data_IF_671729665890
#
_entry.id   IF_671729665890
#
_cell.length_a   1.000
_cell.length_b   1.000
_cell.length_c   1.000
_cell.angle_alpha   90.00
_cell.angle_beta   90.00
_cell.angle_gamma   90.00
#
_symmetry.space_group_name_H-M   'P 1'
#
loop_
_entity.id
_entity.type
_entity.pdbx_description
1 polymer ?
#
# COMPACT_ATOMS: atom_id res chain seq x y z
N UNK A 1 0.80 -5.43 20.33
CA UNK A 1 0.94 -4.40 18.97
C UNK A 1 0.06 -4.93 18.12
N UNK A 2 -0.68 -3.75 17.65
CA UNK A 2 -1.73 -3.66 17.02
C UNK A 2 -1.75 -4.58 16.06
N UNK A 3 -2.77 -4.82 15.72
CA UNK A 3 -2.50 -6.03 14.22
C UNK A 3 -2.95 -5.32 12.62
N UNK A 4 -3.95 -4.47 12.95
CA UNK A 4 -4.26 -3.56 11.57
C UNK A 4 -3.37 -2.41 12.31
N UNK A 5 -2.89 -1.62 11.57
CA UNK A 5 -2.62 -0.10 11.19
C UNK A 5 -2.80 0.61 9.87
N UNK A 6 -3.60 1.74 9.69
CA UNK A 6 -3.79 2.58 8.69
C UNK A 6 -2.71 3.53 8.85
N UNK A 7 -1.91 3.58 7.81
CA UNK A 7 -0.69 4.97 7.75
C UNK A 7 -0.57 6.02 6.39
N UNK A 8 -1.20 7.12 6.64
CA UNK A 8 -0.95 8.01 5.69
C UNK A 8 0.53 8.89 5.75
N UNK A 9 0.90 9.45 4.52
CA UNK A 9 1.86 10.15 4.60
C UNK A 9 1.89 11.13 3.20
N UNK A 10 1.90 11.91 3.74
CA UNK A 10 1.28 13.35 2.57
C UNK A 10 2.92 13.82 1.66
N UNK A 11 2.50 13.65 0.57
CA UNK A 11 3.70 14.17 -0.04
C UNK A 11 3.97 15.80 -0.88
N UNK A 12 4.75 16.10 -1.48
CA UNK A 12 4.03 17.35 -2.49
C UNK A 12 3.02 17.51 -3.38
N UNK A 13 2.64 18.92 -3.43
CA UNK A 13 1.45 18.78 -4.17
C UNK A 13 0.10 17.94 -4.28
N UNK A 14 -0.42 17.55 -3.59
CA UNK A 14 -1.52 16.61 -2.96
C UNK A 14 -1.09 15.48 -2.89
N UNK A 15 -0.05 14.90 -3.45
CA UNK A 15 0.21 13.51 -3.22
C UNK A 15 0.25 12.83 -1.91
N UNK A 16 0.05 11.42 -2.08
CA UNK A 16 -0.56 10.82 -0.73
C UNK A 16 -0.03 9.47 -0.80
N UNK A 17 0.69 8.60 0.00
CA UNK A 17 0.94 7.06 0.09
C UNK A 17 0.51 6.82 1.56
N UNK A 18 -0.43 6.03 1.42
CA UNK A 18 -1.15 5.12 2.00
C UNK A 18 -0.44 3.61 2.42
N UNK A 19 -0.74 3.22 3.42
CA UNK A 19 -0.21 1.72 3.78
C UNK A 19 -1.27 1.28 4.70
N UNK A 20 -1.69 0.33 4.19
CA UNK A 20 -2.88 -0.51 4.97
C UNK A 20 -2.02 -2.15 5.56
N UNK A 21 -1.53 -2.45 7.22
CA UNK A 21 -0.87 -3.31 7.69
C UNK A 21 -1.89 -4.77 8.37
N UNK A 22 -1.33 -5.77 7.95
CA UNK A 22 -2.16 -6.83 8.80
C UNK A 22 -0.78 -7.37 9.25
N UNK A 23 -0.80 -7.64 10.75
CA UNK A 23 1.05 -7.99 11.35
C UNK A 23 2.21 -7.54 10.37
N UNK A 24 2.71 -8.99 9.59
CA UNK A 24 3.95 -8.93 8.84
C UNK A 24 3.87 -8.46 7.42
N UNK A 25 2.77 -7.49 7.17
CA UNK A 25 2.72 -7.26 5.47
C UNK A 25 1.64 -6.28 5.58
N UNK A 26 1.91 -5.73 4.49
CA UNK A 26 0.65 -4.37 3.96
C UNK A 26 0.53 -4.12 2.88
N UNK A 27 -0.19 -3.38 2.32
CA UNK A 27 -0.51 -2.79 1.11
C UNK A 27 -0.34 -1.68 0.62
N UNK A 28 0.03 -0.74 -0.27
CA UNK A 28 0.66 0.46 -0.60
C UNK A 28 -0.53 0.72 -1.40
N UNK A 29 -0.95 2.17 -1.16
CA UNK A 29 -1.61 2.51 -2.41
C UNK A 29 -0.66 4.40 -2.54
N UNK A 30 -0.94 4.51 -3.98
CA UNK A 30 -0.49 5.55 -4.30
C UNK A 30 -1.53 6.77 -4.97
N UNK A 31 -1.86 7.84 -4.51
CA UNK A 31 -2.28 8.78 -4.63
C UNK A 31 -1.98 10.08 -5.03
N UNK A 32 -2.24 10.28 -6.68
CA UNK A 32 -1.19 11.67 -7.61
C UNK A 32 -1.65 12.60 -6.97
N UNK A 33 -3.19 12.95 -6.87
CA UNK A 33 -3.98 13.85 -5.83
C UNK A 33 -5.18 13.26 -5.38
N UNK A 34 -5.93 14.13 -4.64
CA UNK A 34 -6.95 14.12 -3.48
C UNK A 34 -7.93 13.25 -5.03
N UNK A 35 -8.52 12.07 -4.71
CA UNK A 35 -9.60 11.53 -5.64
C UNK A 35 -9.02 10.77 -6.98
N UNK A 36 -7.63 10.40 -7.02
CA UNK A 36 -7.06 10.15 -7.83
C UNK A 36 -7.83 7.98 -7.46
N UNK A 37 -7.79 7.34 -8.38
CA UNK A 37 -7.81 5.98 -8.52
C UNK A 37 -6.89 4.87 -8.06
N UNK A 38 -5.46 6.04 -8.19
CA UNK A 38 -4.50 5.88 -7.58
C UNK A 38 -3.41 4.54 -8.16
N UNK A 39 -2.31 3.83 -7.99
CA UNK A 39 -1.85 3.07 -7.94
C UNK A 39 -1.79 1.98 -6.64
N UNK A 40 -1.32 0.53 -6.72
CA UNK A 40 -1.58 -0.29 -5.98
C UNK A 40 0.09 -1.21 -6.07
N UNK A 41 0.41 -1.56 -4.58
CA UNK A 41 1.05 -2.31 -4.89
C UNK A 41 0.81 -3.97 -5.31
N UNK A 42 2.04 -4.26 -6.09
CA UNK A 42 1.91 -6.27 -6.44
C UNK A 42 3.16 -6.74 -6.26
N UNK A 43 2.92 -7.91 -5.82
CA UNK A 43 4.54 -8.52 -4.94
C UNK A 43 4.46 -9.59 -6.08
N UNK A 44 5.45 -9.51 -6.46
CA UNK A 44 6.27 -10.17 -7.73
C UNK A 44 6.57 -11.47 -7.39
N UNK A 45 7.42 -11.28 -6.15
CA UNK A 45 8.11 -12.89 -5.27
C UNK A 45 6.63 -13.55 -4.44
N UNK A 46 5.49 -13.12 -4.63
CA UNK A 46 4.31 -13.57 -4.09
C UNK A 46 4.53 -15.32 -4.50
N UNK A 47 4.71 -16.27 -3.22
CA UNK A 47 4.11 -17.77 -3.37
C UNK A 47 3.53 -17.80 -2.38
N UNK A 48 2.08 -18.38 -3.12
CA UNK A 48 0.87 -18.80 -2.49
C UNK A 48 -0.45 -18.95 -3.23
N UNK A 49 -1.31 -18.94 -2.56
CA UNK A 49 -2.67 -19.34 -3.02
C UNK A 49 -3.08 -18.41 -4.50
N UNK A 50 -3.61 -18.58 -5.38
CA UNK A 50 -3.78 -17.61 -6.24
C UNK A 50 -5.34 -16.80 -5.39
N UNK A 51 -6.20 -17.38 -5.15
CA UNK A 51 -7.07 -17.05 -4.27
C UNK A 51 -6.98 -16.24 -3.19
N UNK A 52 -5.72 -16.89 -2.02
CA UNK A 52 -5.40 -16.30 -1.02
C UNK A 52 -6.18 -14.58 -0.94
N UNK A 53 -6.67 -14.25 -0.33
CA UNK A 53 -7.12 -12.95 0.17
C UNK A 53 -6.46 -12.26 1.94
N UNK A 54 -6.41 -11.22 1.99
CA UNK A 54 -5.62 -10.60 3.35
C UNK A 54 -7.00 -9.61 3.41
N UNK A 55 -7.07 -9.25 4.72
CA UNK A 55 -8.43 -8.71 5.24
C UNK A 55 -7.27 -7.08 5.95
N UNK A 56 -8.22 -6.24 5.74
CA UNK A 56 -7.11 -4.52 6.61
C UNK A 56 -8.33 -4.18 7.01
N UNK A 57 -8.04 -3.01 8.21
CA UNK A 57 -9.28 -2.26 9.09
C UNK A 57 -8.50 -0.92 8.85
N UNK A 58 -9.38 -0.22 8.33
CA UNK A 58 -9.26 1.29 7.94
C UNK A 58 -9.81 2.02 9.27
N UNK A 59 -9.07 2.53 9.14
CA UNK A 59 -9.56 3.91 10.57
C UNK A 59 -10.41 4.66 10.72
N UNK A 60 -11.80 4.08 9.54
CA UNK A 60 -13.36 4.76 9.84
C UNK A 60 -14.10 3.33 9.80
N UNK A 61 -13.35 2.14 10.31
CA UNK A 61 -14.21 1.24 11.05
C UNK A 61 -14.22 -0.02 9.32
N UNK A 62 -13.87 0.54 8.67
CA UNK A 62 -13.99 -0.21 7.04
C UNK A 62 -13.16 -1.57 7.18
N UNK A 63 -13.91 -2.47 6.85
CA UNK A 63 -13.13 -3.71 6.62
C UNK A 63 -13.05 -3.96 4.97
N UNK A 64 -11.55 -4.05 4.51
CA UNK A 64 -11.47 -4.77 3.07
C UNK A 64 -10.68 -5.95 2.94
N UNK A 65 -10.85 -6.36 1.70
CA UNK A 65 -9.64 -7.53 1.67
C UNK A 65 -9.09 -7.67 -0.02
N UNK A 66 -8.14 -7.86 -0.31
CA UNK A 66 -7.28 -7.71 -1.26
C UNK A 66 -6.69 -9.14 -1.32
N UNK A 67 -6.30 -9.37 -2.78
CA UNK A 67 -5.69 -10.54 -3.23
C UNK A 67 -4.37 -10.57 -2.13
N UNK A 68 -3.53 -11.53 -1.17
CA UNK A 68 -2.43 -11.58 -1.10
C UNK A 68 -1.19 -11.43 -1.39
N UNK A 69 -1.38 -11.62 -3.09
CA UNK A 69 -0.49 -11.40 -4.21
C UNK A 69 -0.06 -9.92 -4.51
N UNK A 70 -1.02 -8.67 -3.42
CA UNK A 70 -0.55 -7.79 -3.77
C UNK A 70 0.27 -7.07 -2.39
N UNK A 71 -0.02 -7.96 -1.34
CA UNK A 71 0.85 -7.94 -0.02
C UNK A 71 2.04 -7.71 -0.10
N UNK A 72 2.73 -6.60 0.29
CA UNK A 72 4.29 -6.52 0.77
C UNK A 72 4.67 -7.00 1.95
N UNK A 73 5.93 -7.13 2.17
CA UNK A 73 6.66 -7.69 3.09
C UNK A 73 6.53 -6.64 3.91
N UNK A 74 6.44 -6.06 5.67
CA UNK A 74 6.12 -5.24 6.11
C UNK A 74 7.58 -4.21 6.37
N UNK A 75 8.81 -5.03 6.15
CA UNK A 75 10.08 -4.38 5.90
C UNK A 75 10.07 -3.65 4.75
N UNK A 76 9.72 -4.11 3.49
CA UNK A 76 9.55 -3.44 2.28
C UNK A 76 8.61 -2.43 2.49
N UNK A 77 7.06 -2.37 3.20
CA UNK A 77 6.50 -1.23 2.96
C UNK A 77 6.84 -0.22 4.41
N UNK A 78 7.47 -0.34 5.05
CA UNK A 78 8.03 0.61 5.93
C UNK A 78 9.00 1.46 5.74
N UNK A 79 9.91 0.77 4.18
CA UNK A 79 10.89 1.49 3.45
C UNK A 79 10.59 2.21 2.30
N UNK A 80 9.41 1.83 1.87
CA UNK A 80 8.47 2.12 0.54
C UNK A 80 7.54 3.63 1.30
N UNK A 81 7.24 3.97 2.84
CA UNK A 81 7.04 4.84 3.43
C UNK A 81 8.17 5.73 4.03
N UNK A 82 9.09 5.57 4.39
CA UNK A 82 10.51 6.04 4.71
C UNK A 82 10.90 6.80 3.35
N UNK A 83 11.30 6.41 2.48
CA UNK A 83 11.69 6.80 0.55
C UNK A 83 10.11 7.71 0.34
N UNK A 84 9.20 8.14 0.52
CA UNK A 84 8.08 8.64 0.24
C UNK A 84 8.65 9.82 0.74
N UNK A 85 8.61 9.86 2.46
CA UNK A 85 8.71 10.19 3.49
C UNK A 85 9.67 11.84 2.71
N UNK A 86 10.62 11.21 2.61
CA UNK A 86 12.11 11.98 2.59
C UNK A 86 12.05 12.70 1.20
N UNK A 87 11.83 12.09 0.41
CA UNK A 87 11.96 12.58 -1.18
C UNK A 87 10.45 13.00 -1.87
N UNK A 88 9.45 12.73 -1.51
CA UNK A 88 8.17 13.07 -1.70
C UNK A 88 8.13 12.20 -3.28
N UNK A 89 8.77 11.23 -3.62
CA UNK A 89 8.98 10.57 -5.07
C UNK A 89 8.34 9.14 -5.12
N UNK A 90 7.56 8.94 -6.01
CA UNK A 90 6.39 7.11 -5.36
C UNK A 90 7.86 6.68 -5.57
N UNK A 91 7.92 5.48 -4.85
CA UNK A 91 9.10 4.20 -4.54
C UNK A 91 9.40 3.47 -6.10
N UNK A 92 10.43 3.88 -6.26
CA UNK A 92 10.37 2.92 -7.69
C UNK A 92 11.08 1.63 -7.60
N UNK A 93 11.08 1.24 -6.21
CA UNK A 93 11.50 -0.74 -6.22
C UNK A 93 9.75 -0.99 -5.78
N UNK A 94 9.07 -0.81 -6.03
CA UNK A 94 8.12 -1.05 -5.74
C UNK A 94 7.21 -1.76 -6.78
N UNK A 95 6.95 -2.76 -7.42
CA UNK A 95 5.79 -3.51 -8.10
C UNK A 95 4.50 -2.39 -8.45
N UNK A 96 4.23 -1.49 -8.93
CA UNK A 96 2.79 -0.56 -8.88
C UNK A 96 2.10 -1.20 -10.26
N UNK A 97 0.77 -1.33 -9.32
CA UNK A 97 -0.36 -1.54 -10.73
C UNK A 97 -0.95 -0.08 -10.76
N UNK A 98 -1.69 0.55 -12.25
CA UNK A 98 -1.93 1.48 -12.40
C UNK A 98 -4.01 0.79 -12.26
N UNK A 99 -4.07 1.41 -11.24
CA UNK A 99 -5.86 1.24 -11.25
C UNK A 99 -6.35 2.69 -11.64
N UNK A 100 -6.01 3.54 -12.17
CA UNK A 100 -6.90 4.13 -12.81
C UNK A 100 -7.43 3.28 -14.09
N UNK A 101 -6.66 2.84 -15.05
CA UNK A 101 -6.35 2.38 -16.39
C UNK A 101 -6.47 3.34 -17.58
N UNK A 102 -5.32 4.53 -17.33
CA UNK A 102 -4.91 5.34 -18.12
C UNK A 102 -3.97 4.69 -19.15
#
# INVERSE_FOLDING_TARGET
MDRYQEIWVEGPNDQSLCALINGEVGWLMYLRHKGDTGFSSRNPDYVGAADAEIDYMLNNGQQDWYPASWALPLTLVNQALDYFRSTGTVPPFITWHDDSGD
#
